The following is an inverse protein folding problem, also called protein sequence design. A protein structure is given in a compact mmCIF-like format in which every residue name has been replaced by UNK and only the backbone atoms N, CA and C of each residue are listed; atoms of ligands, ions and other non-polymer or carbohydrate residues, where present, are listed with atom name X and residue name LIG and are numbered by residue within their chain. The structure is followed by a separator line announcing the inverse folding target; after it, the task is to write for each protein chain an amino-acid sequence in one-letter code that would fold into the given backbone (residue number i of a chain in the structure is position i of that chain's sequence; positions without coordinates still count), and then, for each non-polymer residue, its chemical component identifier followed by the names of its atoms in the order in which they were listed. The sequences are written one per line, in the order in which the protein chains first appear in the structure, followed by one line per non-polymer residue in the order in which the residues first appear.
data_IF_546441448431
#
_entry.id   IF_546441448431
#
_cell.length_a   1.000
_cell.length_b   1.000
_cell.length_c   1.000
_cell.angle_alpha   90.00
_cell.angle_beta   90.00
_cell.angle_gamma   90.00
#
_symmetry.space_group_name_H-M   'P 1'
#
loop_
_entity.id
_entity.type
_entity.pdbx_description
1 polymer ?
#
# COMPACT_ATOMS: atom_id res chain seq x y z
N UNK A 1 -2.55 -6.42 3.35
CA UNK A 1 -2.37 -6.89 1.90
C UNK A 1 -1.50 -8.28 1.85
N UNK A 2 -0.20 -8.09 2.30
CA UNK A 2 1.06 -8.86 2.96
C UNK A 2 1.56 -8.55 4.37
N UNK A 3 2.30 -9.80 4.45
CA UNK A 3 2.86 -9.52 5.91
C UNK A 3 4.11 -8.96 6.15
N UNK A 4 4.33 -8.07 6.74
CA UNK A 4 6.02 -7.99 7.05
C UNK A 4 6.71 -8.42 7.97
N UNK A 5 6.21 -9.29 8.19
CA UNK A 5 6.42 -10.57 9.17
C UNK A 5 7.01 -11.92 8.60
N UNK A 6 5.63 -12.32 8.38
CA UNK A 6 5.65 -13.66 7.70
C UNK A 6 5.46 -13.82 6.45
N UNK A 7 5.77 -12.82 5.36
CA UNK A 7 6.32 -12.91 4.17
C UNK A 7 4.87 -13.61 3.28
N UNK A 8 3.34 -13.58 3.92
CA UNK A 8 2.18 -14.28 3.39
C UNK A 8 1.20 -13.63 2.93
N UNK A 9 0.21 -13.66 1.80
CA UNK A 9 -0.18 -12.54 0.99
C UNK A 9 -1.82 -13.11 1.50
N UNK A 10 -2.54 -12.33 1.74
CA UNK A 10 -3.79 -12.54 2.21
C UNK A 10 -5.20 -12.30 0.60
N UNK A 11 -5.73 -13.26 0.73
CA UNK A 11 -6.64 -13.22 -0.90
C UNK A 11 -7.17 -11.79 -0.53
N UNK A 12 -6.85 -10.95 -0.81
CA UNK A 12 -7.60 -9.42 -0.44
C UNK A 12 -8.95 -9.74 -1.55
N UNK A 13 -9.26 -10.24 -2.23
CA UNK A 13 -10.07 -9.95 -3.64
C UNK A 13 -11.25 -11.02 -2.49
N UNK A 14 -11.23 -12.47 -2.44
CA UNK A 14 -12.25 -13.01 -1.71
C UNK A 14 -12.54 -12.33 -0.12
N UNK A 15 -11.80 -12.18 0.21
CA UNK A 15 -11.82 -11.13 1.45
C UNK A 15 -12.95 -9.99 1.40
N UNK A 16 -12.93 -8.94 0.51
CA UNK A 16 -13.39 -8.42 -0.08
C UNK A 16 -14.68 -8.49 -0.45
N UNK A 17 -14.83 -9.73 -1.59
CA UNK A 17 -16.35 -9.67 -1.88
C UNK A 17 -17.13 -10.65 -0.96
N UNK A 18 -16.46 -11.52 0.15
CA UNK A 18 -16.88 -11.90 1.47
C UNK A 18 -17.66 -10.55 2.06
N UNK A 19 -16.81 -9.58 2.68
CA UNK A 19 -17.08 -8.55 3.48
C UNK A 19 -18.14 -7.64 2.78
N UNK A 20 -17.96 -7.44 1.23
CA UNK A 20 -19.42 -7.21 0.42
C UNK A 20 -20.55 -7.47 0.78
N UNK A 21 -20.59 -8.84 0.71
CA UNK A 21 -21.54 -9.47 1.10
C UNK A 21 -22.27 -9.08 2.51
N UNK A 22 -21.27 -8.88 3.67
CA UNK A 22 -21.82 -8.29 4.82
C UNK A 22 -21.90 -7.39 4.76
N UNK A 23 -22.29 -6.40 3.90
CA UNK A 23 -22.62 -4.63 4.01
C UNK A 23 -21.43 -3.97 4.43
N UNK A 24 -20.25 -4.42 4.44
CA UNK A 24 -18.64 -3.73 5.61
C UNK A 24 -17.87 -2.83 4.76
N UNK A 25 -17.42 -2.46 4.82
CA UNK A 25 -16.48 -1.69 3.80
C UNK A 25 -15.07 -2.45 4.18
N UNK A 26 -14.51 -2.24 3.05
CA UNK A 26 -12.90 -2.66 2.99
C UNK A 26 -12.01 -2.00 2.64
N UNK A 27 -11.20 -1.44 3.79
CA UNK A 27 -9.73 -1.06 3.58
C UNK A 27 -8.48 -2.04 2.86
N UNK A 28 -8.01 -1.89 2.45
CA UNK A 28 -6.38 -2.96 1.74
C UNK A 28 -5.30 -1.82 2.29
N UNK A 29 -4.48 -2.53 3.35
CA UNK A 29 -3.01 -2.06 3.41
C UNK A 29 -2.63 -2.74 2.45
N UNK A 30 -1.36 -2.17 1.21
CA UNK A 30 -0.87 -2.73 0.38
C UNK A 30 0.56 -1.88 0.57
N UNK A 31 1.26 -1.91 1.55
CA UNK A 31 2.43 -0.92 2.03
C UNK A 31 3.33 -1.83 1.41
N UNK A 32 2.84 -3.42 1.86
CA UNK A 32 4.09 -4.87 1.58
C UNK A 32 3.30 -5.36 0.08
N UNK A 33 2.20 -4.99 -0.47
CA UNK A 33 1.95 -5.29 -1.70
C UNK A 33 2.60 -4.58 -3.24
N UNK A 34 2.24 -3.23 -2.88
CA UNK A 34 2.24 -2.21 -4.02
C UNK A 34 3.99 -2.36 -4.55
N UNK A 35 4.79 -2.45 -3.76
CA UNK A 35 6.41 -2.19 -4.07
C UNK A 35 6.64 -3.89 -5.02
N UNK A 36 5.64 -4.64 -4.65
CA UNK A 36 6.48 -5.84 -5.30
C UNK A 36 5.51 -6.81 -6.30
N UNK A 37 4.01 -6.06 -6.36
CA UNK A 37 3.17 -6.72 -7.58
C UNK A 37 2.34 -5.86 -7.93
N UNK A 38 1.92 -5.71 -9.23
CA UNK A 38 0.70 -5.16 -9.63
C UNK A 38 -0.55 -4.61 -8.64
N UNK A 39 -1.15 -3.54 -8.42
CA UNK A 39 -2.25 -3.65 -8.07
C UNK A 39 -2.97 -3.39 -9.05
N UNK A 40 -4.56 -3.93 -9.28
CA UNK A 40 -5.61 -3.22 -9.84
C UNK A 40 -6.62 -3.34 -8.75
N UNK A 41 -7.07 -2.08 -8.46
CA UNK A 41 -8.04 -1.65 -7.10
C UNK A 41 -9.55 -1.96 -8.31
N UNK A 42 -9.77 -2.14 -9.34
CA UNK A 42 -10.90 -2.58 -9.70
C UNK A 42 -11.01 -4.10 -10.19
N UNK A 43 -10.05 -4.70 -10.08
CA UNK A 43 -10.14 -6.14 -10.28
C UNK A 43 -10.62 -6.39 -8.56
N UNK A 44 -9.82 -5.86 -7.80
CA UNK A 44 -10.40 -5.96 -6.22
C UNK A 44 -11.38 -5.51 -5.84
N UNK A 45 -11.64 -4.14 -6.21
CA UNK A 45 -12.95 -4.01 -5.68
C UNK A 45 -13.17 -3.35 -4.37
N UNK A 46 -11.48 -3.12 -3.77
CA UNK A 46 -11.79 -2.46 -2.90
C UNK A 46 -12.72 -0.88 -2.44
N UNK A 47 -12.61 -0.84 -0.96
CA UNK A 47 -13.47 0.79 -0.96
C UNK A 47 -12.38 1.55 -0.92
N UNK A 48 -10.87 1.21 -0.13
CA UNK A 48 -9.50 1.62 -0.12
C UNK A 48 -8.64 1.22 -0.07
N UNK A 49 -7.25 1.73 -0.40
CA UNK A 49 -6.07 1.11 -0.93
C UNK A 49 -5.29 1.89 -0.21
N UNK A 50 -4.40 2.02 0.95
CA UNK A 50 -3.21 2.91 1.40
C UNK A 50 -2.31 1.96 1.74
N UNK A 51 -0.67 2.74 0.38
CA UNK A 51 0.35 2.13 0.74
C UNK A 51 1.44 3.81 0.72
N UNK A 52 2.78 3.30 1.29
CA UNK A 52 3.41 4.19 1.22
C UNK A 52 4.85 4.35 0.42
N UNK A 53 5.13 5.77 -0.28
CA UNK A 53 6.18 5.45 -1.13
C UNK A 53 7.27 5.29 -1.19
N UNK A 54 8.40 5.03 0.19
CA UNK A 54 9.73 5.02 0.17
C UNK A 54 9.40 3.50 0.22
N UNK A 55 8.65 3.25 0.44
CA UNK A 55 8.73 1.62 0.07
C UNK A 55 8.73 0.94 -1.17
N UNK A 56 8.07 2.01 -1.98
CA UNK A 56 8.29 1.95 -3.83
C UNK A 56 9.35 2.57 -4.43
N UNK A 57 10.86 2.47 -3.85
CA UNK A 57 11.70 3.25 -4.12
C UNK A 57 11.56 5.11 -4.56
N UNK A 58 10.71 5.30 -3.87
CA UNK A 58 9.87 6.91 -3.78
C UNK A 58 10.88 7.40 -2.81
N UNK A 59 10.43 8.57 -2.15
CA UNK A 59 11.24 9.26 -1.11
C UNK A 59 9.69 8.97 0.24
N UNK A 60 10.74 9.27 1.37
CA UNK A 60 9.99 9.21 2.51
C UNK A 60 9.09 10.45 2.91
N UNK A 61 8.16 10.65 3.73
CA UNK A 61 7.25 11.61 3.92
C UNK A 61 6.05 11.43 3.11
N UNK A 62 5.62 10.70 2.33
CA UNK A 62 4.56 10.54 1.29
C UNK A 62 4.00 9.02 1.58
N UNK A 63 2.63 9.18 1.48
CA UNK A 63 1.59 7.91 1.13
C UNK A 63 0.55 8.17 -0.05
N UNK A 64 0.34 6.97 -0.47
CA UNK A 64 -1.32 7.14 -1.71
C UNK A 64 -2.23 6.56 -0.64
N UNK A 65 -3.64 7.20 -0.96
CA UNK A 65 -5.01 6.77 -0.89
C UNK A 65 -5.76 6.60 -1.61
N UNK A 66 -6.19 5.59 -2.47
CA UNK A 66 -7.23 5.29 -3.15
C UNK A 66 -8.62 5.20 -2.41
N UNK A 67 -9.62 6.16 -2.88
CA UNK A 67 -10.40 5.67 -2.37
C UNK A 67 -11.94 5.75 -3.36
N UNK A 68 -12.74 4.82 -3.44
CA UNK A 68 -13.58 4.81 -4.14
C UNK A 68 -14.66 6.71 -3.75
N UNK A 69 -14.96 6.82 -4.81
CA UNK A 69 -15.48 8.33 -4.87
C UNK A 69 -16.47 9.15 -4.01
N UNK A 70 -17.46 8.19 -3.97
CA UNK A 70 -18.64 7.84 -2.99
C UNK A 70 -18.53 8.05 -1.85
N UNK A 71 -17.34 7.21 -1.35
CA UNK A 71 -17.51 6.97 0.00
C UNK A 71 -16.64 8.15 0.12
N UNK A 72 -15.45 8.55 -0.65
CA UNK A 72 -14.80 9.38 -0.04
C UNK A 72 -15.30 10.81 -0.07
N UNK A 73 -16.93 11.29 -0.87
CA UNK A 73 -17.91 12.16 -0.46
C UNK A 73 -18.64 12.39 0.41
N UNK A 74 -18.71 11.43 1.03
CA UNK A 74 -19.58 10.65 2.18
C UNK A 74 -18.51 11.37 3.55
N UNK A 75 -17.36 11.03 3.47
CA UNK A 75 -16.78 11.21 4.85
C UNK A 75 -16.12 12.39 5.10
N UNK A 76 -16.27 12.59 6.43
CA UNK A 76 -16.05 13.77 7.09
C UNK A 76 -14.10 14.65 6.53
N UNK A 77 -13.83 15.60 6.28
CA UNK A 77 -12.44 15.78 6.01
C UNK A 77 -11.57 15.79 7.41
N UNK A 78 -10.51 14.57 6.90
CA UNK A 78 -9.62 14.13 8.70
C UNK A 78 -9.27 15.41 9.37
N UNK A 79 -8.45 16.19 8.59
CA UNK A 79 -7.84 17.51 8.85
C UNK A 79 -8.27 18.51 8.48
N UNK A 80 -8.53 19.85 9.37
CA UNK A 80 -8.51 21.11 8.76
C UNK A 80 -7.39 21.75 8.56
N UNK A 81 -7.20 22.57 7.45
CA UNK A 81 -6.01 23.79 6.93
C UNK A 81 -6.48 24.06 5.76
N UNK A 82 -5.19 25.20 5.83
CA UNK A 82 -5.16 25.66 4.01
C UNK A 82 -5.07 24.96 2.70
N UNK A 83 -5.99 25.08 1.83
CA UNK A 83 -6.45 24.64 0.30
C UNK A 83 -7.02 23.58 0.33
N UNK A 84 -7.66 23.02 1.66
CA UNK A 84 -8.67 21.71 1.61
C UNK A 84 -10.23 22.70 2.42
N UNK A 85 -10.19 24.43 2.36
CA UNK A 85 -11.31 24.94 2.88
C UNK A 85 -11.84 25.99 1.51
N UNK A 86 -13.05 26.13 1.43
CA UNK A 86 -13.60 26.70 0.26
C UNK A 86 -14.42 28.30 1.29
N UNK A 87 -14.86 27.82 1.92
CA UNK A 87 -15.66 29.19 3.10
C UNK A 87 -15.40 28.80 4.83
N UNK A 88 -14.84 29.88 5.49
CA UNK A 88 -14.92 29.57 6.86
C UNK A 88 -16.24 30.88 7.27
N UNK A 89 -16.93 30.69 7.85
CA UNK A 89 -17.66 31.21 8.86
C UNK A 89 -17.73 30.91 10.44
N UNK A 90 -18.84 31.92 11.40
CA UNK A 90 -18.30 31.67 12.46
C UNK A 90 -18.95 30.71 13.17
N UNK A 91 -19.32 29.65 12.38
CA UNK A 91 -20.41 28.84 12.92
C UNK A 91 -20.29 27.37 12.07
N UNK A 92 -19.00 27.19 11.01
CA UNK A 92 -18.05 26.19 10.19
C UNK A 92 -17.47 26.57 9.03
N UNK A 93 -17.44 25.85 8.49
CA UNK A 93 -16.89 25.74 7.57
C UNK A 93 -17.47 24.67 5.92
N UNK A 94 -16.51 25.05 4.80
CA UNK A 94 -17.06 24.09 3.76
C UNK A 94 -15.63 23.73 3.03
N UNK A 95 -15.54 22.37 2.50
CA UNK A 95 -14.82 22.24 2.07
C UNK A 95 -14.62 21.72 0.25
N UNK A 96 -13.22 22.34 0.39
CA UNK A 96 -12.83 22.11 -1.55
C UNK A 96 -13.56 20.35 -1.62
N UNK A 97 -13.57 20.51 -2.75
CA UNK A 97 -13.97 18.70 -3.43
C UNK A 97 -12.67 17.95 -3.48
N UNK A 98 -12.95 16.90 -4.49
CA UNK A 98 -11.67 15.41 -3.98
C UNK A 98 -10.75 16.45 -4.73
N UNK A 99 -9.38 15.90 -5.03
CA UNK A 99 -8.96 15.42 -3.68
C UNK A 99 -8.68 16.33 -2.65
N UNK A 100 -8.81 17.50 -2.99
CA UNK A 100 -7.92 18.48 -1.91
C UNK A 100 -8.92 18.62 -0.54
N UNK A 101 -10.01 18.25 -0.47
CA UNK A 101 -10.91 17.85 1.13
C UNK A 101 -9.94 17.39 1.87
N UNK A 102 -8.82 16.33 1.62
CA UNK A 102 -8.28 15.17 2.19
C UNK A 102 -6.88 15.73 2.58
N UNK A 103 -6.67 17.00 2.17
CA UNK A 103 -5.01 17.76 1.82
C UNK A 103 -4.86 18.90 2.32
N UNK A 104 -5.01 18.70 4.01
CA UNK A 104 -5.43 20.21 4.69
C UNK A 104 -3.51 19.73 4.96
N UNK A 105 -3.31 21.67 4.26
CA UNK A 105 -2.18 22.38 4.31
C UNK A 105 -0.95 22.62 3.08
N UNK A 106 0.07 22.91 2.75
CA UNK A 106 1.16 22.96 1.91
C UNK A 106 1.34 21.57 1.69
N UNK A 107 1.09 20.38 0.74
CA UNK A 107 1.73 19.63 0.77
C UNK A 107 2.94 19.12 0.58
N UNK A 108 3.17 17.92 0.74
CA UNK A 108 5.12 17.79 0.82
C UNK A 108 5.50 17.63 -1.02
N UNK A 109 5.76 18.78 -1.63
CA UNK A 109 6.05 19.32 -2.70
C UNK A 109 6.99 18.37 -3.15
N UNK A 110 8.22 18.69 -2.44
CA UNK A 110 9.60 17.89 -3.48
C UNK A 110 9.13 16.17 -3.55
N UNK A 111 9.04 15.62 -2.48
CA UNK A 111 8.44 13.91 -2.81
C UNK A 111 7.65 13.67 -2.96
N UNK A 112 6.47 14.62 -3.60
CA UNK A 112 5.41 14.13 -4.75
C UNK A 112 5.66 14.06 -6.02
N UNK A 113 6.75 15.01 -5.95
CA UNK A 113 7.33 15.55 -7.46
C UNK A 113 8.40 14.23 -8.05
N UNK A 114 8.80 13.73 -6.98
CA UNK A 114 10.34 12.51 -6.99
C UNK A 114 9.17 11.52 -7.15
N UNK A 115 7.91 11.02 -7.11
CA UNK A 115 7.44 10.28 -7.01
C UNK A 115 7.14 9.51 -8.42
N UNK A 116 6.65 10.02 -9.22
CA UNK A 116 6.59 9.92 -11.00
C UNK A 116 8.08 8.93 -11.26
N UNK A 117 8.89 9.63 -11.23
CA UNK A 117 10.21 8.87 -11.59
C UNK A 117 10.33 7.73 -10.89
N UNK A 118 9.96 7.05 -10.16
CA UNK A 118 10.26 6.04 -8.96
C UNK A 118 9.28 5.21 -9.71
N UNK A 119 7.96 5.71 -10.17
CA UNK A 119 7.29 4.62 -10.50
C UNK A 119 7.55 4.86 -12.35
N UNK A 120 8.36 5.47 -12.99
CA UNK A 120 8.45 5.23 -14.34
C UNK A 120 9.35 3.93 -14.15
N UNK A 121 10.59 4.24 -13.23
CA UNK A 121 11.05 3.02 -13.11
C UNK A 121 11.10 1.79 -12.71
N UNK A 122 10.27 1.32 -12.14
CA UNK A 122 9.40 0.30 -11.45
C UNK A 122 8.47 -0.27 -12.90
N UNK A 123 8.06 0.80 -13.65
CA UNK A 123 7.38 0.42 -15.09
C UNK A 123 8.44 -0.13 -15.39
N UNK A 124 9.52 0.79 -16.12
CA UNK A 124 10.52 -0.10 -17.20
C UNK A 124 11.08 -1.36 -16.58
N UNK A 125 11.41 -1.49 -15.21
CA UNK A 125 11.58 -2.99 -14.69
C UNK A 125 10.61 -3.71 -14.96
N UNK A 126 9.47 -3.93 -14.77
CA UNK A 126 8.53 -4.44 -15.06
C UNK A 126 8.17 -5.24 -13.78
N UNK A 127 6.98 -5.23 -13.23
CA UNK A 127 6.48 -5.62 -11.80
C UNK A 127 6.32 -6.87 -11.97
N UNK A 128 6.08 -7.90 -13.14
CA UNK A 128 6.39 -9.28 -13.41
C UNK A 128 7.36 -9.78 -13.23
N UNK A 129 8.33 -9.04 -13.85
CA UNK A 129 10.11 -9.67 -13.42
C UNK A 129 10.23 -9.26 -12.22
N UNK A 130 9.97 -8.39 -11.48
CA UNK A 130 10.50 -7.81 -9.88
C UNK A 130 9.80 -9.14 -9.18
N UNK A 131 8.62 -9.35 -9.60
CA UNK A 131 7.77 -10.39 -8.47
C UNK A 131 8.61 -11.67 -9.22
N UNK A 132 8.77 -12.15 -10.31
CA UNK A 132 9.79 -13.39 -10.30
C UNK A 132 11.15 -13.94 -9.87
N UNK A 133 12.03 -12.39 -9.89
CA UNK A 133 13.19 -12.36 -9.30
C UNK A 133 13.08 -12.60 -7.74
N UNK A 134 12.29 -11.98 -7.37
CA UNK A 134 12.29 -12.22 -5.52
C UNK A 134 11.64 -13.51 -5.46
N UNK A 135 10.81 -14.30 -6.53
CA UNK A 135 10.35 -15.56 -6.09
C UNK A 135 11.60 -16.70 -6.11
N UNK A 136 12.30 -16.25 -6.93
CA UNK A 136 13.61 -17.08 -7.28
C UNK A 136 14.61 -16.67 -5.67
N UNK A 137 14.98 -15.77 -5.31
CA UNK A 137 15.46 -15.46 -4.49
C UNK A 137 15.29 -15.96 -3.37
N UNK A 138 14.14 -16.05 -2.78
CA UNK A 138 12.78 -16.88 -2.06
C UNK A 138 13.53 -17.89 -1.71
N UNK A 139 13.15 -18.56 -3.30
CA UNK A 139 13.12 -20.13 -3.00
C UNK A 139 14.86 -20.47 -3.13
N UNK A 140 15.51 -19.88 -3.32
CA UNK A 140 17.21 -19.85 -2.75
C UNK A 140 17.81 -20.18 -1.83
N UNK A 141 16.75 -19.04 -1.30
CA UNK A 141 17.51 -18.76 0.59
C UNK A 141 16.55 -19.61 1.07
N UNK A 142 15.52 -20.54 1.23
CA UNK A 142 15.08 -21.65 1.65
C UNK A 142 15.57 -23.06 1.40
N UNK A 143 16.06 -23.12 0.41
CA UNK A 143 17.07 -23.63 0.22
C UNK A 143 18.35 -23.83 0.87
N UNK A 144 18.72 -22.87 0.59
CA UNK A 144 20.48 -22.62 1.29
C UNK A 144 20.08 -22.60 2.56
N UNK A 145 18.93 -22.26 3.54
CA UNK A 145 19.01 -22.10 4.81
C UNK A 145 18.72 -23.43 5.44
N UNK A 146 17.80 -24.08 4.76
CA UNK A 146 17.48 -25.71 4.77
C UNK A 146 18.91 -26.49 5.31
N UNK A 147 19.63 -26.22 4.38
CA UNK A 147 20.82 -27.35 4.77
C UNK A 147 21.70 -26.87 5.83
N UNK A 148 21.21 -25.49 6.78
CA UNK A 148 22.25 -25.46 8.20
C UNK A 148 22.06 -26.03 9.29
N UNK A 149 20.41 -26.81 9.27
CA UNK A 149 20.17 -27.75 10.34
C UNK A 149 20.15 -27.50 11.84
N UNK A 150 20.19 -26.00 11.85
CA UNK A 150 19.90 -25.00 13.11
C UNK A 150 18.80 -23.87 12.96
N UNK A 151 18.16 -23.91 12.00
CA UNK A 151 17.39 -23.03 11.76
C UNK A 151 16.10 -23.04 11.41
N UNK A 152 14.99 -22.75 12.47
CA UNK A 152 13.88 -23.01 12.14
C UNK A 152 13.21 -21.75 11.25
N UNK A 153 12.90 -22.08 10.30
CA UNK A 153 11.93 -21.29 8.58
C UNK A 153 10.86 -20.86 9.33
N UNK A 154 10.56 -19.62 10.15
CA UNK A 154 8.88 -19.48 10.62
C UNK A 154 8.00 -18.44 8.97
N UNK A 155 6.94 -18.64 8.79
CA UNK A 155 5.99 -18.99 7.94
C UNK A 155 6.23 -19.79 6.84
N UNK A 156 4.94 -19.75 5.92
CA UNK A 156 4.92 -20.56 5.15
C UNK A 156 5.96 -21.21 3.81
N UNK A 157 5.70 -22.57 3.33
CA UNK A 157 6.74 -22.63 2.30
C UNK A 157 6.74 -21.71 1.12
N UNK A 158 7.93 -21.73 0.46
CA UNK A 158 8.08 -21.03 -0.95
C UNK A 158 6.81 -21.00 -1.80
N UNK A 159 5.74 -21.38 -1.61
CA UNK A 159 4.75 -21.25 -2.36
C UNK A 159 4.43 -20.05 -3.22
N UNK A 160 4.08 -19.83 -4.70
CA UNK A 160 4.23 -19.16 -5.06
C UNK A 160 3.31 -17.34 -5.15
N UNK A 161 3.45 -17.40 -3.58
CA UNK A 161 3.11 -15.92 -2.83
C UNK A 161 3.72 -15.72 -1.54
N UNK A 162 4.94 -16.18 -1.53
CA UNK A 162 6.17 -16.21 -0.47
C UNK A 162 6.94 -14.56 -0.44
N UNK A 163 6.78 -13.87 0.49
CA UNK A 163 8.13 -12.46 0.34
C UNK A 163 8.91 -12.93 1.72
N UNK A 164 10.30 -13.12 1.82
CA UNK A 164 10.66 -13.07 2.93
C UNK A 164 11.40 -11.46 3.42
N UNK A 165 10.86 -10.80 3.80
CA UNK A 165 10.92 -9.73 5.01
C UNK A 165 12.13 -9.63 5.78
N UNK A 166 13.06 -9.22 5.39
CA UNK A 166 14.00 -9.01 6.65
C UNK A 166 13.20 -8.01 7.33
N UNK A 167 13.20 -8.02 8.48
CA UNK A 167 13.03 -6.87 9.16
C UNK A 167 13.99 -5.56 9.18
N UNK A 168 13.78 -4.61 8.14
CA UNK A 168 13.99 -3.30 8.18
C UNK A 168 14.36 -2.41 9.42
N UNK A 169 13.09 -2.47 10.45
CA UNK A 169 12.72 -2.08 11.78
C UNK A 169 13.77 -2.80 12.64
N UNK A 170 14.77 -1.94 13.39
CA UNK A 170 14.67 -2.27 14.88
C UNK A 170 14.20 -1.03 15.10
N UNK A 171 12.91 -0.96 15.60
CA UNK A 171 12.37 -0.81 16.72
C UNK A 171 12.37 -1.37 17.83
N UNK A 172 13.20 -0.82 18.93
CA UNK A 172 13.29 -1.25 20.32
C UNK A 172 12.27 -0.60 21.04
#
# INVERSE_FOLDING_TARGET
MASNVLGTYTPAKEVTELSHAAGAVVVLDAAQTAPHRLLDVQDLDADFVAFSAHKMLGPSGIGILYGKESLLEAMPPFLGGGSMINVVTEEGFTTAGLPAKFEAGTPAISPVLALPACLEYLQNVGMELIQQHEHELVSYAHERLATLGRINILGPEPVSYTHLTLPTNREV
#
